data_IF_737015714394
#
_entry.id   IF_737015714394
#
_cell.length_a   1.000
_cell.length_b   1.000
_cell.length_c   1.000
_cell.angle_alpha   90.00
_cell.angle_beta   90.00
_cell.angle_gamma   90.00
#
_symmetry.space_group_name_H-M   'P 1'
#
loop_
_entity.id
_entity.type
_entity.pdbx_description
1 polymer ?
#
# COMPACT_ATOMS: atom_id res chain seq x y z
N UNK A 1 -53.75 55.28 6.79
CA UNK A 1 -53.23 54.47 5.96
C UNK A 1 -51.77 53.45 6.58
N UNK A 2 -51.92 52.35 7.20
CA UNK A 2 -51.17 51.70 8.56
C UNK A 2 -50.14 51.56 7.56
N UNK A 3 -48.75 51.86 8.32
CA UNK A 3 -47.44 50.96 7.96
C UNK A 3 -47.51 49.69 8.23
N UNK A 4 -46.55 48.63 7.66
CA UNK A 4 -46.13 47.47 8.50
C UNK A 4 -44.81 46.76 7.08
N UNK A 5 -43.82 47.20 8.29
CA UNK A 5 -42.12 46.80 8.00
C UNK A 5 -42.91 45.31 8.22
N UNK A 6 -41.97 44.47 7.18
CA UNK A 6 -41.99 42.57 7.44
C UNK A 6 -39.92 43.02 7.65
N UNK A 7 -39.92 42.65 8.92
CA UNK A 7 -38.54 42.03 8.95
C UNK A 7 -38.25 40.67 8.40
N UNK A 8 -37.72 40.19 7.29
CA UNK A 8 -37.49 38.41 7.22
C UNK A 8 -35.85 38.30 7.25
N UNK A 9 -35.60 37.82 8.36
CA UNK A 9 -34.08 37.48 8.90
C UNK A 9 -33.55 36.39 8.16
N UNK A 10 -32.92 36.17 7.95
CA UNK A 10 -31.80 35.06 7.14
C UNK A 10 -31.94 33.56 7.50
N UNK A 11 -31.78 32.19 7.08
CA UNK A 11 -30.79 30.91 7.31
C UNK A 11 -30.58 30.90 5.83
N UNK A 12 -29.03 31.14 5.55
CA UNK A 12 -28.64 30.39 5.15
C UNK A 12 -27.72 29.04 5.50
N UNK A 13 -28.57 27.70 5.02
CA UNK A 13 -28.08 26.16 5.25
C UNK A 13 -26.70 25.53 4.46
N UNK A 14 -25.47 26.15 5.27
CA UNK A 14 -24.14 25.69 4.56
C UNK A 14 -23.96 24.25 4.90
N UNK A 15 -24.63 23.07 3.96
CA UNK A 15 -24.48 22.10 3.47
C UNK A 15 -22.93 21.64 3.56
N UNK A 16 -22.34 21.51 4.69
CA UNK A 16 -20.91 20.82 5.03
C UNK A 16 -20.83 19.23 4.30
N UNK A 17 -21.00 18.91 2.99
CA UNK A 17 -20.68 17.22 2.81
C UNK A 17 -18.99 16.91 2.71
N UNK A 18 -18.65 16.76 4.37
CA UNK A 18 -17.72 15.47 4.48
C UNK A 18 -18.05 14.48 3.71
N UNK A 19 -17.46 14.41 2.32
CA UNK A 19 -16.69 13.22 1.82
C UNK A 19 -16.10 12.61 2.10
N UNK A 20 -16.55 11.39 3.38
CA UNK A 20 -15.40 10.57 3.72
C UNK A 20 -14.63 9.58 3.07
N UNK A 21 -13.75 9.66 2.53
CA UNK A 21 -13.02 8.58 1.71
C UNK A 21 -13.70 7.61 2.51
N UNK A 22 -14.17 7.05 1.93
CA UNK A 22 -14.69 5.30 1.82
C UNK A 22 -13.46 4.16 1.34
N UNK A 23 -12.63 3.98 2.46
CA UNK A 23 -11.55 3.21 2.28
C UNK A 23 -12.54 1.59 1.95
N UNK A 24 -12.48 1.23 1.18
CA UNK A 24 -12.58 0.20 0.08
C UNK A 24 -12.40 -1.14 1.18
N UNK A 25 -12.91 -1.64 1.79
CA UNK A 25 -12.81 -3.03 2.62
C UNK A 25 -13.37 -3.87 1.39
N UNK A 26 -12.55 -4.46 0.20
CA UNK A 26 -13.19 -5.40 -0.67
C UNK A 26 -13.12 -6.82 0.50
N UNK A 27 -14.66 -7.14 0.95
CA UNK A 27 -14.76 -8.63 1.53
C UNK A 27 -14.56 -9.48 0.68
N UNK A 28 -13.78 -9.82 -0.27
CA UNK A 28 -13.04 -10.79 -1.20
C UNK A 28 -12.24 -11.16 -0.14
N UNK A 29 -11.61 -12.45 -0.48
CA UNK A 29 -10.39 -12.83 -0.03
C UNK A 29 -9.43 -13.08 -0.80
N UNK A 30 -8.15 -12.68 -0.53
CA UNK A 30 -6.89 -12.25 -1.43
C UNK A 30 -6.76 -13.41 -2.24
N UNK A 31 -6.29 -12.90 -3.96
CA UNK A 31 -6.05 -14.19 -4.72
C UNK A 31 -5.13 -15.54 -3.86
N UNK A 32 -3.67 -14.91 -3.40
CA UNK A 32 -3.09 -15.33 -3.07
C UNK A 32 -2.37 -14.69 -1.76
N UNK A 33 -1.48 -14.92 -0.89
CA UNK A 33 -0.54 -14.40 0.02
C UNK A 33 0.86 -15.01 0.30
N UNK A 34 1.76 -14.17 0.77
CA UNK A 34 3.04 -14.55 0.88
C UNK A 34 3.66 -13.78 2.29
N UNK A 35 4.52 -14.39 2.75
CA UNK A 35 5.88 -13.72 4.18
C UNK A 35 6.92 -13.71 2.76
N UNK A 36 7.31 -12.45 3.30
CA UNK A 36 9.28 -12.00 2.72
C UNK A 36 9.93 -11.35 3.89
N UNK A 37 10.70 -11.40 4.29
CA UNK A 37 11.65 -11.08 4.81
C UNK A 37 12.24 -9.41 4.06
N UNK A 38 12.11 -8.27 4.31
CA UNK A 38 12.91 -7.49 3.75
C UNK A 38 14.24 -7.28 4.10
N UNK A 39 15.45 -7.71 3.46
CA UNK A 39 16.67 -7.81 4.01
C UNK A 39 17.07 -6.24 3.49
N UNK A 40 18.21 -6.05 4.05
CA UNK A 40 19.25 -4.96 3.62
C UNK A 40 19.20 -4.58 1.90
N UNK A 41 19.04 -5.61 1.22
CA UNK A 41 19.26 -6.29 0.03
C UNK A 41 18.33 -5.30 -0.71
N UNK A 42 17.10 -5.70 -0.25
CA UNK A 42 16.25 -4.96 -0.77
C UNK A 42 15.88 -3.79 -0.95
N UNK A 43 16.75 -2.99 0.07
CA UNK A 43 16.95 -1.31 -0.03
C UNK A 43 17.67 -0.84 -1.46
N UNK A 44 18.58 -1.79 -2.44
CA UNK A 44 19.04 -0.99 -3.27
C UNK A 44 18.75 -1.70 -4.60
N UNK A 45 18.41 -0.92 -5.67
CA UNK A 45 18.33 -1.15 -6.99
C UNK A 45 19.68 -1.90 -7.32
N UNK A 46 19.50 -2.51 -8.57
CA UNK A 46 21.03 -3.26 -9.55
C UNK A 46 22.15 -1.95 -9.72
N UNK A 47 21.96 -0.66 -9.55
CA UNK A 47 22.96 0.53 -9.79
C UNK A 47 23.69 0.47 -8.81
N UNK A 48 22.89 -0.45 -7.14
CA UNK A 48 23.93 0.52 -5.65
C UNK A 48 22.77 1.75 -5.08
N UNK A 49 21.66 2.03 -5.69
CA UNK A 49 21.22 3.35 -5.22
C UNK A 49 20.19 2.96 -4.16
N UNK A 50 20.00 3.49 -3.35
CA UNK A 50 18.98 3.12 -2.08
C UNK A 50 17.33 3.61 -2.50
N UNK A 51 16.93 2.86 -2.40
CA UNK A 51 15.49 2.79 -2.39
C UNK A 51 14.54 3.39 -1.43
N UNK A 52 13.95 4.25 -1.79
CA UNK A 52 12.75 5.41 -0.53
C UNK A 52 11.21 5.35 -1.11
N UNK A 53 11.37 4.18 -1.48
CA UNK A 53 9.61 3.81 -1.65
C UNK A 53 9.14 2.41 -1.06
N UNK A 54 8.05 1.70 -0.20
CA UNK A 54 8.06 1.16 -0.26
C UNK A 54 7.71 -0.21 -1.07
N UNK A 55 7.19 0.42 -2.06
CA UNK A 55 6.36 -0.37 -3.29
C UNK A 55 7.88 -0.57 -3.82
N UNK A 56 9.19 -0.11 -4.25
CA UNK A 56 10.29 -0.10 -4.46
C UNK A 56 10.67 -1.34 -4.29
N UNK A 57 11.25 -1.25 -2.52
CA UNK A 57 11.74 -1.93 -2.02
C UNK A 57 10.83 -3.86 -2.00
N UNK A 58 9.45 -3.64 -2.31
CA UNK A 58 8.74 -5.19 -2.12
C UNK A 58 9.17 -5.32 -3.80
N UNK A 59 9.10 -4.49 -4.44
CA UNK A 59 9.10 -5.00 -5.93
C UNK A 59 10.64 -5.69 -6.40
N UNK A 60 12.15 -4.75 -5.56
CA UNK A 60 13.13 -5.65 -5.11
C UNK A 60 13.84 -6.46 -4.54
N UNK A 61 13.14 -6.96 -3.38
CA UNK A 61 12.50 -8.01 -2.96
C UNK A 61 12.21 -9.24 -3.72
N UNK A 62 10.96 -8.98 -4.45
CA UNK A 62 9.92 -10.26 -5.58
C UNK A 62 11.32 -10.18 -6.82
N UNK A 63 12.28 -8.68 -7.10
CA UNK A 63 13.10 -9.29 -8.45
C UNK A 63 14.31 -10.12 -7.62
N UNK A 64 14.74 -9.85 -6.22
CA UNK A 64 15.78 -11.00 -5.72
C UNK A 64 15.56 -12.55 -5.82
N UNK A 65 14.30 -12.87 -5.47
CA UNK A 65 13.53 -14.11 -5.21
C UNK A 65 13.51 -14.58 -6.59
N UNK A 66 13.06 -14.01 -7.50
CA UNK A 66 12.51 -14.61 -8.66
C UNK A 66 13.91 -14.44 -9.75
N UNK A 67 14.85 -13.49 -9.79
CA UNK A 67 15.43 -13.18 -11.09
C UNK A 67 17.03 -13.55 -10.43
N UNK A 68 17.54 -12.49 -9.32
CA UNK A 68 18.83 -12.79 -8.75
C UNK A 68 19.11 -14.32 -8.21
N UNK A 69 18.07 -14.55 -7.50
CA UNK A 69 18.33 -15.84 -6.12
C UNK A 69 18.88 -15.25 -4.54
N UNK A 70 18.46 -14.29 -4.64
CA UNK A 70 18.98 -13.84 -3.79
C UNK A 70 17.66 -13.79 -2.56
N UNK A 71 16.97 -15.43 -1.72
CA UNK A 71 16.24 -15.34 -1.29
C UNK A 71 16.79 -15.24 0.59
N UNK A 72 15.88 -14.54 1.32
CA UNK A 72 15.66 -14.45 2.94
C UNK A 72 15.30 -16.03 3.29
N UNK A 73 15.92 -16.57 4.29
CA UNK A 73 15.29 -17.63 4.67
C UNK A 73 13.64 -17.98 5.03
N UNK A 74 13.04 -16.73 5.47
CA UNK A 74 11.50 -16.65 5.79
C UNK A 74 10.97 -15.85 4.53
N UNK A 75 11.72 -16.18 3.55
CA UNK A 75 11.00 -16.07 2.08
C UNK A 75 9.99 -16.81 1.42
N UNK A 76 8.44 -16.98 1.51
CA UNK A 76 7.97 -17.34 0.82
C UNK A 76 7.76 -17.22 -0.92
N UNK A 77 7.48 -18.27 -1.25
CA UNK A 77 7.13 -18.14 -2.84
C UNK A 77 5.62 -18.14 -3.39
N UNK A 78 5.37 -16.87 -4.54
CA UNK A 78 4.36 -16.18 -4.52
C UNK A 78 3.96 -16.33 -6.28
N UNK A 79 2.71 -16.63 -7.24
CA UNK A 79 2.20 -16.81 -8.36
C UNK A 79 2.61 -15.42 -8.85
N UNK A 80 1.63 -14.71 -8.41
CA UNK A 80 1.56 -13.38 -9.45
C UNK A 80 2.91 -12.56 -9.47
N UNK A 81 3.95 -12.32 -8.52
CA UNK A 81 5.22 -11.58 -8.61
C UNK A 81 6.33 -12.26 -8.91
N UNK A 82 6.16 -13.85 -9.41
CA UNK A 82 7.03 -14.26 -10.39
C UNK A 82 7.07 -13.65 -11.93
N UNK A 83 5.61 -12.98 -12.22
CA UNK A 83 5.78 -11.86 -13.70
C UNK A 83 6.72 -10.96 -13.36
N UNK A 84 7.35 -10.37 -14.22
CA UNK A 84 8.32 -8.83 -14.12
C UNK A 84 6.95 -7.92 -14.26
N UNK A 85 6.30 -8.13 -14.89
CA UNK A 85 4.95 -7.18 -15.58
C UNK A 85 4.25 -6.82 -14.50
N UNK A 86 3.88 -8.04 -13.53
CA UNK A 86 2.82 -7.80 -12.02
C UNK A 86 3.85 -7.46 -11.21
N UNK A 87 5.29 -7.32 -11.30
CA UNK A 87 6.28 -6.72 -10.49
C UNK A 87 6.38 -5.28 -10.66
N UNK A 88 6.15 -5.25 -12.01
CA UNK A 88 6.01 -3.24 -12.65
C UNK A 88 4.69 -2.36 -11.93
N UNK A 89 3.63 -3.41 -11.56
CA UNK A 89 2.50 -3.05 -11.52
C UNK A 89 2.19 -2.46 -9.51
N UNK A 90 3.47 -3.27 -8.71
CA UNK A 90 3.09 -3.34 -7.44
C UNK A 90 3.71 -1.80 -6.92
N UNK A 91 3.71 -0.54 -7.45
CA UNK A 91 3.24 0.79 -7.07
C UNK A 91 1.63 0.73 -7.02
N UNK A 92 1.10 1.29 -7.66
CA UNK A 92 -0.14 1.10 -8.45
C UNK A 92 -1.09 -0.10 -7.38
N UNK A 93 -0.53 -1.17 -7.20
CA UNK A 93 -1.73 -1.90 -6.03
C UNK A 93 -1.64 -1.53 -4.96
N UNK A 94 -0.21 -0.94 -4.54
CA UNK A 94 -0.05 -0.80 -3.17
C UNK A 94 -0.42 0.70 -2.89
N UNK A 95 -0.79 1.73 -3.83
CA UNK A 95 -1.68 2.95 -3.52
C UNK A 95 -2.89 2.70 -3.45
N UNK A 96 -3.45 1.65 -4.35
CA UNK A 96 -4.88 1.26 -4.19
C UNK A 96 -5.55 0.24 -2.86
N UNK A 97 -4.73 -0.49 -2.07
CA UNK A 97 -4.28 -1.32 -0.93
C UNK A 97 -4.22 -1.08 0.26
N UNK A 98 -4.29 -1.24 1.49
CA UNK A 98 -3.95 -1.24 2.62
C UNK A 98 -2.62 -1.27 2.97
N UNK A 99 -1.83 -0.60 3.96
CA UNK A 99 -0.50 -0.50 4.74
C UNK A 99 -0.66 0.80 5.54
N UNK A 100 -0.57 0.41 6.90
CA UNK A 100 -0.17 1.69 7.70
C UNK A 100 1.22 2.38 8.05
N UNK A 101 0.75 3.56 8.03
CA UNK A 101 1.63 4.89 7.95
C UNK A 101 3.25 4.24 8.61
N UNK A 102 2.87 3.25 10.24
CA UNK A 102 3.93 2.79 10.33
C UNK A 102 4.42 1.51 9.63
N UNK A 103 4.19 0.89 9.14
CA UNK A 103 4.07 -0.41 8.10
C UNK A 103 5.16 0.46 7.02
N UNK A 104 4.72 1.39 6.27
CA UNK A 104 5.38 1.36 5.31
C UNK A 104 6.98 2.69 5.46
N UNK A 105 7.27 2.95 6.53
CA UNK A 105 8.17 3.26 7.31
C UNK A 105 9.18 2.64 8.04
N UNK A 106 8.23 1.07 8.22
CA UNK A 106 9.31 0.13 8.73
C UNK A 106 10.05 -0.30 7.24
N UNK A 107 9.24 -0.38 6.38
CA UNK A 107 9.66 -1.64 5.09
C UNK A 107 10.78 -0.56 4.67
N UNK A 108 10.10 1.00 4.64
CA UNK A 108 11.72 1.75 3.93
C UNK A 108 12.65 1.73 4.92
N UNK A 109 12.85 2.20 6.35
CA UNK A 109 13.80 2.27 7.45
C UNK A 109 14.41 1.23 7.76
N UNK A 110 13.54 -0.18 8.47
CA UNK A 110 14.21 -1.57 8.60
C UNK A 110 14.06 -2.85 8.34
N UNK A 111 14.53 -3.76 8.34
CA UNK A 111 13.95 -5.55 7.60
C UNK A 111 13.10 -5.76 8.44
N UNK A 112 12.07 -5.29 8.22
CA UNK A 112 10.49 -6.20 8.91
C UNK A 112 10.93 -7.45 7.82
N UNK A 113 9.66 -8.62 8.54
CA UNK A 113 9.02 -9.51 7.85
C UNK A 113 7.89 -8.94 7.63
N UNK A 114 7.29 -9.15 6.37
CA UNK A 114 6.09 -8.66 5.86
C UNK A 114 4.88 -9.45 5.69
N UNK A 115 3.55 -9.71 5.44
CA UNK A 115 2.52 -10.47 4.52
C UNK A 115 2.06 -9.45 3.86
N UNK A 116 2.28 -10.23 2.34
CA UNK A 116 1.37 -9.41 1.55
C UNK A 116 0.24 -9.95 1.08
N UNK A 117 -0.60 -9.33 1.19
CA UNK A 117 -2.03 -10.58 0.72
C UNK A 117 -2.40 -9.46 -1.01
N UNK A 118 -1.88 -10.42 -2.29
CA UNK A 118 -2.90 -9.94 -3.27
C UNK A 118 -4.06 -10.76 -3.51
N UNK A 119 -4.76 -8.77 -4.28
CA UNK A 119 -5.60 -9.15 -4.64
C UNK A 119 -5.81 -8.78 -6.10
N UNK A 120 -6.95 -8.79 -7.18
CA UNK A 120 -6.92 -8.70 -8.52
C UNK A 120 -6.03 -7.01 -8.78
N UNK A 121 -6.24 -5.73 -8.21
CA UNK A 121 -6.44 -4.41 -7.89
C UNK A 121 -5.75 -4.09 -7.27
N UNK A 122 -5.25 -4.46 -6.02
CA UNK A 122 -4.43 -3.95 -5.04
C UNK A 122 -3.81 -5.04 -4.30
N UNK A 123 -3.13 -4.42 -3.16
CA UNK A 123 -2.34 -5.06 -2.24
C UNK A 123 -2.70 -4.59 -0.95
N UNK A 124 -1.99 -5.53 0.21
CA UNK A 124 -2.49 -4.98 1.17
C UNK A 124 -0.80 -5.50 2.43
N UNK A 125 -0.45 -5.13 2.77
CA UNK A 125 0.73 -5.03 3.44
C UNK A 125 0.65 -4.80 4.91
N UNK A 126 1.20 -5.46 5.89
CA UNK A 126 1.32 -6.13 7.18
C UNK A 126 2.70 -6.31 7.47
N UNK A 127 2.89 -5.85 9.01
CA UNK A 127 4.26 -6.28 9.24
C UNK A 127 3.65 -7.60 10.50
N UNK A 128 4.62 -8.64 9.90
CA UNK A 128 4.57 -9.73 11.18
C UNK A 128 5.56 -9.40 12.54
N UNK A 129 6.55 -9.13 12.17
CA UNK A 129 7.37 -8.93 12.76
C UNK A 129 8.77 -7.39 12.26
N UNK A 130 9.46 -7.07 13.28
CA UNK A 130 10.23 -5.88 13.25
C UNK A 130 11.80 -6.59 12.18
#
# INVERSE_FOLDING_TARGET
>A
MKAFRWFLLFIAFLSLTCVGLVAQMDGSAPIESYVARLSARDHFNSNGQRLQSPAAIIRQDRANYYVYGYRDPEDEPDQFFSSKENRARLERLLERGTSTPEARRLVVNGTPLIRVEVYQNFVNVTIISE
#
